data_IF_500622197682
#
_entry.id   IF_500622197682
#
_cell.length_a   1.000
_cell.length_b   1.000
_cell.length_c   1.000
_cell.angle_alpha   90.00
_cell.angle_beta   90.00
_cell.angle_gamma   90.00
#
_symmetry.space_group_name_H-M   'P 1'
#
loop_
_entity.id
_entity.type
_entity.pdbx_description
1 polymer ?
#
# COMPACT_ATOMS: atom_id res chain seq x y z
N UNK A 1 -2.05 3.54 14.05
CA UNK A 1 -0.90 3.97 13.30
C UNK A 1 -0.24 3.90 15.19
N UNK A 2 -0.86 3.66 16.35
CA UNK A 2 -0.05 3.60 17.44
C UNK A 2 1.00 2.50 17.49
N UNK A 3 0.72 1.15 17.10
CA UNK A 3 1.25 -0.13 16.79
C UNK A 3 2.37 -0.11 16.50
N UNK A 4 2.33 0.69 14.99
CA UNK A 4 3.56 0.90 14.46
C UNK A 4 4.76 1.86 14.66
N UNK A 5 4.31 2.92 15.68
CA UNK A 5 4.89 3.81 16.79
C UNK A 5 5.78 3.28 17.79
N UNK A 6 4.97 2.08 18.23
CA UNK A 6 5.38 1.73 19.75
C UNK A 6 6.50 0.55 18.72
N UNK A 7 5.95 0.31 17.98
CA UNK A 7 6.87 -0.92 17.25
C UNK A 7 8.54 -0.07 16.82
N UNK A 8 8.56 1.35 15.88
CA UNK A 8 9.33 1.69 16.01
C UNK A 8 10.53 1.88 17.21
N UNK A 9 9.60 2.35 18.22
CA UNK A 9 10.08 2.99 19.46
C UNK A 9 11.10 1.96 20.23
N UNK A 10 10.73 0.31 19.94
CA UNK A 10 10.69 -0.34 20.88
C UNK A 10 11.79 -1.43 20.48
N UNK A 11 11.71 -2.16 18.91
CA UNK A 11 12.33 -2.95 18.03
C UNK A 11 13.72 -2.25 17.79
N UNK A 12 13.20 -0.93 17.78
CA UNK A 12 14.69 0.25 16.85
C UNK A 12 15.03 -0.54 15.87
N UNK A 13 16.46 -0.84 15.67
CA UNK A 13 17.22 -0.77 14.45
C UNK A 13 17.08 -2.43 14.06
N UNK A 14 16.14 -3.31 14.93
CA UNK A 14 16.06 -4.51 14.34
C UNK A 14 14.99 -4.69 13.38
N UNK A 15 13.76 -3.41 13.19
CA UNK A 15 12.75 -3.44 12.83
C UNK A 15 12.81 -3.66 11.25
N UNK A 16 12.99 -4.76 10.14
CA UNK A 16 12.75 -4.63 8.81
C UNK A 16 11.52 -4.58 7.76
N UNK A 17 10.52 -4.37 8.53
CA UNK A 17 8.92 -4.32 7.78
C UNK A 17 8.17 -4.60 8.67
N UNK A 18 7.27 -3.38 8.06
CA UNK A 18 5.63 -3.28 8.74
C UNK A 18 4.89 -2.76 7.93
N UNK A 19 3.79 -3.59 8.19
CA UNK A 19 2.51 -3.82 6.92
C UNK A 19 0.95 -3.43 7.62
N UNK A 20 0.28 -2.79 7.00
CA UNK A 20 -0.72 -2.57 7.38
C UNK A 20 -1.85 -3.46 6.45
N UNK A 21 -2.62 -4.08 6.60
CA UNK A 21 -3.66 -4.74 6.30
C UNK A 21 -4.95 -4.65 6.61
N UNK A 22 -6.17 -4.43 5.97
CA UNK A 22 -7.43 -3.96 6.52
C UNK A 22 -7.98 -5.35 6.09
N UNK A 23 -9.39 -5.58 7.03
CA UNK A 23 -9.76 -6.61 6.92
C UNK A 23 -10.04 -7.17 5.54
N UNK A 24 -10.66 -6.20 4.35
CA UNK A 24 -11.50 -6.96 3.16
C UNK A 24 -9.76 -6.69 2.43
N UNK A 25 -8.48 -6.23 2.27
CA UNK A 25 -7.56 -7.19 1.61
C UNK A 25 -7.63 -8.62 2.18
N UNK A 26 -7.03 -8.71 3.81
CA UNK A 26 -6.67 -10.05 4.14
C UNK A 26 -7.69 -11.19 3.65
N UNK A 27 -9.18 -10.80 3.04
CA UNK A 27 -10.25 -11.76 3.05
C UNK A 27 -9.18 -12.27 1.26
N UNK A 28 -8.85 -11.10 0.54
CA UNK A 28 -8.39 -11.15 -0.56
C UNK A 28 -7.71 -11.97 -1.02
N UNK A 29 -6.56 -12.35 0.13
CA UNK A 29 -5.68 -13.27 0.19
C UNK A 29 -5.69 -14.62 0.89
N UNK A 30 -6.95 -14.41 1.65
CA UNK A 30 -7.78 -15.86 2.47
C UNK A 30 -8.97 -16.48 1.62
N UNK A 31 -9.46 -16.19 0.72
CA UNK A 31 -10.72 -16.91 0.52
C UNK A 31 -10.50 -17.50 -1.18
N UNK A 32 -9.47 -17.21 -1.63
CA UNK A 32 -9.28 -17.47 -3.34
C UNK A 32 -7.97 -18.25 -2.85
N UNK A 33 -7.46 -18.59 -2.05
CA UNK A 33 -6.39 -19.19 -1.73
C UNK A 33 -6.26 -20.29 -0.76
N UNK A 34 -7.41 -20.23 -0.13
CA UNK A 34 -7.85 -21.37 0.82
C UNK A 34 -6.55 -21.58 1.96
N UNK A 35 -6.21 -20.02 2.10
CA UNK A 35 -5.23 -19.71 3.64
C UNK A 35 -6.26 -19.37 4.85
N UNK A 36 -5.68 -19.37 6.13
CA UNK A 36 -6.14 -19.23 6.95
C UNK A 36 -5.26 -17.99 7.77
N UNK A 37 -5.97 -16.69 8.25
CA UNK A 37 -5.21 -16.01 9.61
C UNK A 37 -4.75 -16.69 10.74
N UNK A 38 -3.68 -16.42 11.15
CA UNK A 38 -3.42 -17.28 12.61
C UNK A 38 -4.36 -16.83 13.89
N UNK A 39 -4.55 -15.68 13.37
CA UNK A 39 -5.49 -14.73 14.92
C UNK A 39 -6.93 -14.66 14.30
N UNK A 40 -7.60 -14.22 15.68
CA UNK A 40 -9.17 -13.90 15.08
C UNK A 40 -9.35 -13.02 13.58
N UNK A 41 -10.45 -12.45 13.78
CA UNK A 41 -11.10 -11.54 12.50
C UNK A 41 -10.95 -9.84 13.75
N UNK A 42 -10.41 -9.65 12.81
CA UNK A 42 -10.45 -7.82 13.36
C UNK A 42 -10.25 -6.66 11.77
N UNK A 43 -10.61 -5.81 12.29
CA UNK A 43 -10.51 -4.50 11.19
C UNK A 43 -9.02 -4.49 10.34
N UNK A 44 -8.25 -4.62 11.41
CA UNK A 44 -7.12 -4.09 10.65
C UNK A 44 -5.92 -5.23 11.59
N UNK A 45 -5.08 -5.70 10.63
CA UNK A 45 -3.69 -6.42 10.83
C UNK A 45 -2.21 -5.66 11.00
N UNK A 46 -1.21 -5.80 11.89
CA UNK A 46 -0.13 -5.63 10.93
C UNK A 46 0.42 -6.84 11.28
N UNK A 47 1.73 -6.79 10.00
CA UNK A 47 2.73 -7.78 9.78
C UNK A 47 3.79 -7.27 10.40
N UNK A 48 5.14 -7.37 11.67
CA UNK A 48 6.16 -6.93 11.43
C UNK A 48 6.74 -8.26 11.43
N UNK A 49 8.08 -7.63 11.00
CA UNK A 49 9.25 -8.32 10.49
C UNK A 49 10.68 -7.87 11.33
N UNK A 50 11.04 -8.28 12.06
CA UNK A 50 12.57 -8.21 12.62
C UNK A 50 13.85 -8.64 11.71
N UNK A 51 14.90 -8.40 11.79
CA UNK A 51 16.40 -8.50 11.14
C UNK A 51 16.99 -7.88 12.06
N UNK A 52 17.86 -8.81 13.24
CA UNK A 52 18.91 -8.87 13.83
C UNK A 52 19.95 -9.44 13.61
N UNK A 53 21.23 -9.32 14.47
CA UNK A 53 22.41 -10.43 14.57
C UNK A 53 22.53 -11.11 15.61
N UNK A 54 21.60 -10.70 16.67
CA UNK A 54 21.26 -11.72 18.20
C UNK A 54 20.27 -12.41 18.41
N UNK A 55 19.77 -13.76 18.16
CA UNK A 55 18.52 -13.97 17.99
C UNK A 55 17.68 -14.13 19.67
N UNK A 56 18.77 -14.35 20.54
CA UNK A 56 18.07 -13.93 21.99
C UNK A 56 17.83 -11.97 22.49
N UNK A 57 18.15 -11.56 21.89
CA UNK A 57 17.99 -9.99 21.72
C UNK A 57 16.67 -9.37 21.31
N UNK A 58 16.95 -10.21 19.70
CA UNK A 58 15.99 -10.18 18.73
C UNK A 58 14.24 -10.49 20.03
N UNK A 59 14.37 -11.34 20.39
CA UNK A 59 13.21 -12.42 20.71
C UNK A 59 12.92 -11.53 21.76
N UNK A 60 14.04 -11.14 22.70
CA UNK A 60 13.47 -10.27 23.70
C UNK A 60 13.01 -9.49 23.58
N UNK A 61 13.36 -8.40 22.57
CA UNK A 61 12.64 -6.97 22.07
C UNK A 61 11.34 -7.59 21.47
N UNK A 62 11.37 -8.17 20.62
CA UNK A 62 9.86 -8.39 19.99
C UNK A 62 8.37 -9.54 20.96
N UNK A 63 8.77 -10.22 21.85
CA UNK A 63 7.98 -10.43 23.31
C UNK A 63 7.75 -9.02 24.21
N UNK A 64 8.95 -8.33 24.89
CA UNK A 64 8.26 -7.27 24.95
C UNK A 64 7.17 -6.20 24.61
N UNK A 65 7.87 -6.24 23.15
CA UNK A 65 6.65 -5.41 22.29
C UNK A 65 5.00 -5.67 22.36
N UNK A 66 5.40 -7.29 22.36
CA UNK A 66 4.06 -7.64 22.00
C UNK A 66 3.34 -7.23 22.92
N UNK A 67 3.55 -7.92 24.59
CA UNK A 67 3.38 -7.85 25.75
C UNK A 67 3.02 -6.30 26.23
N UNK A 68 4.31 -5.22 25.68
CA UNK A 68 3.16 -3.98 26.23
C UNK A 68 2.35 -3.33 25.56
N UNK A 69 2.45 -3.89 24.30
CA UNK A 69 1.34 -3.41 22.93
C UNK A 69 -0.06 -4.21 23.51
N UNK A 70 -0.03 -5.63 24.16
CA UNK A 70 -1.45 -6.07 24.23
C UNK A 70 -1.80 -5.45 25.88
N UNK A 71 -0.97 -5.42 26.52
CA UNK A 71 -1.44 -4.98 27.58
C UNK A 71 -1.81 -2.99 27.91
N UNK A 72 -1.44 -2.48 27.19
CA UNK A 72 -1.73 -1.06 26.45
C UNK A 72 -3.19 -0.92 25.69
N UNK A 73 -3.46 -2.15 25.58
CA UNK A 73 -5.05 -2.31 24.39
C UNK A 73 -4.65 -2.06 23.10
N UNK A 74 -3.28 -1.43 22.61
CA UNK A 74 -3.36 -1.31 21.34
C UNK A 74 -3.12 -2.47 20.41
N UNK A 75 -3.09 -3.66 20.95
CA UNK A 75 -3.20 -4.81 20.30
C UNK A 75 -3.77 -5.63 20.72
N UNK A 76 -4.85 -6.35 20.40
CA UNK A 76 -5.74 -6.91 20.55
C UNK A 76 -5.50 -8.18 20.95
N UNK A 77 -4.74 -8.91 19.60
CA UNK A 77 -4.35 -10.19 19.75
C UNK A 77 -3.18 -10.21 18.81
N UNK A 78 -1.99 -11.34 18.65
CA UNK A 78 -0.94 -11.57 18.01
C UNK A 78 -0.03 -13.10 18.33
N UNK A 79 0.35 -13.62 17.06
CA UNK A 79 1.36 -14.10 17.36
C UNK A 79 2.65 -13.68 16.56
N UNK A 80 3.79 -14.86 17.26
CA UNK A 80 4.56 -14.59 16.76
C UNK A 80 5.42 -16.01 16.32
N UNK A 81 6.35 -16.05 15.45
CA UNK A 81 7.39 -17.36 14.77
C UNK A 81 8.35 -16.60 14.35
N UNK A 82 9.37 -17.76 14.80
CA UNK A 82 10.73 -17.93 14.06
C UNK A 82 10.89 -19.19 13.38
N UNK A 83 10.03 -19.80 13.03
CA UNK A 83 9.70 -21.10 11.53
C UNK A 83 9.49 -20.67 10.56
N UNK A 84 10.72 -20.89 9.64
CA UNK A 84 10.67 -20.30 8.47
C UNK A 84 9.29 -20.45 7.60
N UNK A 85 8.80 -21.64 7.95
CA UNK A 85 7.86 -22.16 6.89
C UNK A 85 6.17 -21.51 7.28
N UNK A 86 6.42 -21.14 8.85
CA UNK A 86 5.38 -20.46 9.35
C UNK A 86 5.51 -18.63 8.96
N UNK A 87 6.51 -18.61 8.89
CA UNK A 87 6.48 -16.81 8.56
C UNK A 87 6.51 -16.91 7.12
N UNK A 88 6.96 -17.62 6.22
CA UNK A 88 6.43 -17.96 4.42
C UNK A 88 5.00 -18.10 4.61
N UNK A 89 4.22 -19.01 5.83
CA UNK A 89 2.83 -18.54 5.66
C UNK A 89 1.76 -17.10 5.81
N UNK A 90 2.76 -16.32 6.99
CA UNK A 90 2.10 -15.53 7.23
C UNK A 90 2.36 -14.65 6.04
N UNK A 91 3.46 -14.44 5.65
CA UNK A 91 4.29 -13.44 4.66
C UNK A 91 3.19 -13.77 3.53
N UNK A 92 2.83 -14.83 3.31
CA UNK A 92 1.36 -15.32 1.80
C UNK A 92 -0.06 -14.53 1.83
N UNK A 93 -0.41 -14.13 3.47
CA UNK A 93 -0.84 -13.49 3.78
C UNK A 93 -0.89 -11.75 3.22
N UNK A 94 -0.47 -11.31 3.40
CA UNK A 94 0.43 -10.08 2.63
C UNK A 94 0.32 -9.99 1.23
N UNK A 95 1.44 -10.90 0.69
CA UNK A 95 1.90 -10.59 -0.52
C UNK A 95 0.75 -11.50 -1.64
N UNK A 96 -0.58 -12.34 -1.57
CA UNK A 96 -1.25 -12.30 -2.05
C UNK A 96 -2.48 -12.08 -2.29
N UNK A 97 -2.68 -10.65 -1.36
CA UNK A 97 -3.41 -9.56 -2.10
C UNK A 97 -3.86 -8.73 -2.88
N UNK A 98 -2.30 -8.47 -3.71
CA UNK A 98 -2.54 -8.45 -4.70
C UNK A 98 -3.22 -9.22 -6.11
N UNK A 99 -2.83 -10.35 -5.92
CA UNK A 99 -3.52 -11.16 -7.14
C UNK A 99 -4.91 -11.57 -6.49
N UNK A 100 -4.91 -11.75 -5.17
CA UNK A 100 -6.45 -12.34 -5.22
C UNK A 100 -7.40 -11.31 -5.27
N UNK A 101 -6.98 -9.98 -5.27
CA UNK A 101 -8.17 -9.03 -5.29
C UNK A 101 -8.95 -9.43 -7.09
N UNK A 102 -8.09 -9.94 -7.77
CA UNK A 102 -8.58 -9.89 -9.43
C UNK A 102 -9.52 -11.23 -9.14
N UNK A 103 -9.56 -11.93 -8.41
CA UNK A 103 -10.65 -12.87 -8.55
C UNK A 103 -12.19 -12.17 -8.37
N UNK A 104 -12.41 -10.85 -7.80
CA UNK A 104 -13.80 -10.20 -8.11
C UNK A 104 -13.63 -9.83 -9.45
N UNK A 105 -12.83 -9.95 -10.53
CA UNK A 105 -12.91 -9.20 -11.96
C UNK A 105 -12.22 -7.85 -12.28
N UNK A 106 -12.43 -7.05 -12.63
CA UNK A 106 -10.89 -6.02 -12.67
C UNK A 106 -11.26 -5.34 -11.54
N UNK A 107 -10.29 -4.35 -11.77
CA UNK A 107 -9.56 -3.79 -10.44
C UNK A 107 -8.71 -2.69 -10.53
N UNK A 108 -9.46 -1.41 -10.12
CA UNK A 108 -8.45 -0.18 -10.11
C UNK A 108 -7.13 -0.62 -9.16
N UNK A 109 -6.03 -0.29 -9.79
CA UNK A 109 -4.94 -0.69 -8.77
C UNK A 109 -4.31 1.16 -8.62
N UNK A 110 -4.03 1.28 -7.02
CA UNK A 110 -3.42 2.82 -6.82
C UNK A 110 -2.58 2.77 -5.82
N UNK A 111 -1.14 3.26 -6.23
CA UNK A 111 0.34 2.93 -5.35
C UNK A 111 0.41 4.61 -5.22
N UNK A 112 0.19 4.86 -3.90
CA UNK A 112 0.27 6.39 -3.37
C UNK A 112 0.84 6.58 -2.11
N UNK A 113 1.93 7.34 -2.02
CA UNK A 113 2.39 7.96 -0.80
C UNK A 113 1.44 8.87 -0.09
N UNK A 114 0.88 8.94 1.62
CA UNK A 114 0.21 9.63 2.07
C UNK A 114 1.06 9.87 3.20
N UNK A 115 0.60 11.10 3.79
CA UNK A 115 1.28 11.34 5.52
C UNK A 115 0.49 10.34 6.33
N UNK A 116 1.52 9.88 7.15
CA UNK A 116 1.27 8.96 7.97
C UNK A 116 -0.68 8.71 8.81
N UNK A 117 -0.28 10.01 9.16
CA UNK A 117 -1.87 10.26 10.05
C UNK A 117 -2.85 10.24 8.88
N UNK A 118 -3.23 10.18 7.66
CA UNK A 118 -3.89 10.43 6.69
C UNK A 118 -4.04 9.07 6.06
N UNK A 119 -3.11 8.19 6.31
CA UNK A 119 -2.73 6.68 5.16
C UNK A 119 -4.33 6.38 5.31
N UNK A 120 -4.83 5.66 5.62
CA UNK A 120 -6.11 5.32 5.42
C UNK A 120 -7.59 5.89 4.80
N UNK A 121 -7.42 7.53 4.79
CA UNK A 121 -8.66 8.02 4.90
C UNK A 121 -9.25 8.28 3.85
N UNK A 122 -8.49 7.89 2.65
CA UNK A 122 -8.70 7.74 1.02
C UNK A 122 -9.82 5.96 1.39
N UNK A 123 -9.94 5.31 1.59
CA UNK A 123 -10.63 4.29 1.64
C UNK A 123 -12.06 4.72 2.16
N UNK A 124 -12.53 4.86 3.23
CA UNK A 124 -13.97 4.97 3.31
C UNK A 124 -14.61 6.29 2.30
N UNK A 125 -13.14 7.45 2.05
CA UNK A 125 -14.00 8.18 0.89
C UNK A 125 -14.03 7.71 -0.38
N UNK A 126 -13.28 6.80 -0.91
CA UNK A 126 -13.70 6.13 -2.14
C UNK A 126 -14.74 5.34 -2.31
N UNK A 127 -15.13 4.43 -0.73
CA UNK A 127 -16.06 3.56 -0.94
C UNK A 127 -17.23 4.40 -0.91
N UNK A 128 -17.67 5.28 -0.33
CA UNK A 128 -18.73 6.40 -0.05
C UNK A 128 -19.14 6.88 -1.82
N UNK A 129 -17.98 7.18 -2.43
CA UNK A 129 -17.96 7.66 -3.61
C UNK A 129 -18.00 6.46 -4.54
N UNK A 130 -17.65 5.60 -4.76
CA UNK A 130 -17.96 4.46 -5.57
C UNK A 130 -19.28 3.69 -5.38
N UNK A 131 -20.13 3.51 -4.29
CA UNK A 131 -21.47 3.19 -3.59
C UNK A 131 -21.25 1.57 -4.28
N UNK A 132 -22.11 1.27 -4.65
CA UNK A 132 -22.67 -0.12 -5.42
C UNK A 132 -21.55 -0.59 -6.37
N UNK A 133 -21.08 0.15 -6.89
CA UNK A 133 -20.56 0.08 -8.14
C UNK A 133 -19.22 -1.06 -8.13
N UNK A 134 -18.62 -1.15 -6.76
CA UNK A 134 -17.27 -1.76 -6.22
C UNK A 134 -17.62 -2.51 -5.28
N UNK A 135 -17.32 -3.77 -5.86
CA UNK A 135 -17.17 -5.06 -4.94
C UNK A 135 -16.46 -4.91 -3.59
N UNK A 136 -15.33 -4.29 -3.91
CA UNK A 136 -14.62 -4.41 -3.14
C UNK A 136 -13.66 -2.44 -2.93
N UNK A 137 -13.30 -2.16 -1.67
CA UNK A 137 -12.71 -0.95 -1.50
C UNK A 137 -11.81 -0.94 -0.73
N UNK A 138 -10.50 -1.73 -0.87
CA UNK A 138 -9.35 -2.01 0.18
C UNK A 138 -8.26 -1.39 0.41
N UNK A 139 -7.40 -1.18 1.74
CA UNK A 139 -6.13 -0.32 1.44
C UNK A 139 -5.58 -1.11 2.39
N UNK A 140 -4.26 -1.53 1.63
CA UNK A 140 -2.91 -2.08 2.64
C UNK A 140 -1.86 -1.64 2.02
N UNK A 141 -0.49 -2.11 2.83
CA UNK A 141 0.74 -1.50 2.51
C UNK A 141 1.82 -0.90 3.35
N UNK A 142 3.10 -0.36 3.10
CA UNK A 142 4.34 -0.11 3.83
C UNK A 142 3.98 0.82 4.47
N UNK A 143 2.99 0.62 6.21
CA UNK A 143 3.21 2.04 6.70
C UNK A 143 4.56 2.62 7.35
N UNK A 144 5.65 1.94 7.33
CA UNK A 144 6.76 2.54 7.42
C UNK A 144 7.50 3.38 6.54
N UNK A 145 7.07 3.29 5.50
CA UNK A 145 7.08 4.35 4.32
C UNK A 145 6.22 5.02 3.94
N UNK A 146 5.27 5.14 4.42
CA UNK A 146 4.05 6.06 4.20
C UNK A 146 3.45 6.22 3.05
N UNK A 147 3.38 4.16 2.11
CA UNK A 147 3.00 4.14 0.97
C UNK A 147 1.33 3.11 0.99
N UNK A 148 0.69 3.71 0.63
CA UNK A 148 -0.92 3.02 0.49
C UNK A 148 -0.67 2.25 -1.01
N UNK A 149 -1.39 1.27 -1.24
CA UNK A 149 -1.98 -0.01 -2.48
C UNK A 149 -3.32 0.42 -1.99
N UNK A 150 -3.92 1.17 -2.51
CA UNK A 150 -5.59 1.22 -2.92
C UNK A 150 -6.18 0.76 -4.00
N UNK A 151 -7.09 -0.36 -3.66
CA UNK A 151 -7.73 -0.94 -4.42
C UNK A 151 -8.79 -0.77 -4.91
N UNK A 152 -10.01 -0.86 -5.93
CA UNK A 152 -11.46 -0.43 -5.77
C UNK A 152 -11.81 -2.19 -7.00
N UNK A 153 -12.33 -2.81 -6.56
CA UNK A 153 -12.49 -4.09 -7.42
C UNK A 153 -13.98 -4.00 -7.85
N UNK A 154 -14.31 -4.30 -9.15
CA UNK A 154 -15.80 -4.42 -9.38
C UNK A 154 -15.60 -5.40 -10.27
N UNK A 155 -17.04 -6.23 -11.01
CA UNK A 155 -17.42 -7.05 -11.60
C UNK A 155 -16.41 -7.19 -13.22
N UNK A 156 -16.61 -6.15 -13.83
CA UNK A 156 -16.21 -5.59 -15.15
C UNK A 156 -15.46 -3.95 -14.96
N UNK A 157 -14.52 -3.69 -16.10
CA UNK A 157 -14.44 -2.05 -16.53
C UNK A 157 -16.08 -1.60 -16.72
N UNK A 158 -15.92 -0.39 -16.16
CA UNK A 158 -17.18 0.42 -16.55
C UNK A 158 -16.57 2.31 -16.75
N UNK A 159 -17.13 2.95 -17.97
CA UNK A 159 -17.14 4.13 -17.65
C UNK A 159 -17.39 4.94 -16.31
N UNK A 160 -18.02 4.30 -16.20
CA UNK A 160 -19.38 5.04 -14.77
C UNK A 160 -18.11 5.20 -13.42
N UNK A 161 -17.95 4.26 -13.01
CA UNK A 161 -16.86 3.53 -12.03
C UNK A 161 -15.66 4.39 -11.97
N UNK A 162 -15.22 4.06 -13.35
CA UNK A 162 -13.44 4.96 -13.62
C UNK A 162 -13.93 6.43 -13.74
N UNK A 163 -15.02 7.46 -13.80
CA UNK A 163 -15.25 8.65 -13.42
C UNK A 163 -15.07 9.23 -12.44
N UNK A 164 -15.60 8.01 -11.22
CA UNK A 164 -15.44 8.21 -10.03
C UNK A 164 -14.34 8.29 -9.11
N UNK A 165 -13.71 6.90 -9.48
CA UNK A 165 -12.09 6.78 -9.05
C UNK A 165 -11.21 7.75 -9.98
N UNK A 166 -11.37 8.37 -10.81
CA UNK A 166 -10.08 9.51 -11.55
C UNK A 166 -10.76 10.58 -11.85
N UNK A 167 -10.44 10.76 -11.74
CA UNK A 167 -9.25 11.68 -11.38
C UNK A 167 -9.08 12.21 -9.31
N UNK A 168 -10.34 11.49 -9.07
CA UNK A 168 -10.58 12.07 -7.25
C UNK A 168 -8.68 11.34 -6.71
N UNK A 169 -8.76 9.96 -7.29
CA UNK A 169 -7.71 9.58 -6.31
C UNK A 169 -6.33 10.60 -6.57
N UNK A 170 -5.99 10.94 -7.56
CA UNK A 170 -4.88 11.97 -7.38
C UNK A 170 -4.91 13.13 -6.78
N UNK A 171 -6.31 13.87 -7.03
CA UNK A 171 -6.76 15.10 -6.59
C UNK A 171 -6.59 14.89 -4.79
N UNK A 172 -7.14 13.52 -4.08
CA UNK A 172 -6.71 13.34 -2.75
C UNK A 172 -5.63 13.19 -2.18
N UNK A 173 -4.81 12.40 -3.36
CA UNK A 173 -3.33 12.52 -2.51
C UNK A 173 -2.32 13.49 -2.75
N UNK A 174 -3.03 14.40 -4.29
CA UNK A 174 -2.32 15.82 -4.12
C UNK A 174 -2.56 17.03 -2.98
N UNK A 175 -3.96 16.80 -2.42
CA UNK A 175 -3.80 17.58 -1.40
C UNK A 175 -3.63 17.40 0.02
N UNK A 176 -3.29 15.92 -0.02
CA UNK A 176 -2.07 15.85 1.44
C UNK A 176 -0.46 16.38 1.05
N UNK A 177 -0.48 16.13 -0.20
CA UNK A 177 0.99 16.71 -0.64
C UNK A 177 1.51 15.29 -0.85
N UNK A 178 1.08 14.43 -1.26
CA UNK A 178 1.46 13.04 -1.74
C UNK A 178 1.87 12.90 -2.64
N UNK A 179 2.37 11.53 -3.04
CA UNK A 179 2.75 11.22 -4.43
C UNK A 179 2.08 10.15 -5.22
N UNK A 180 1.37 10.04 -6.40
CA UNK A 180 0.57 9.29 -6.93
C UNK A 180 1.06 8.59 -7.31
N UNK A 181 2.16 7.74 -7.40
CA UNK A 181 3.11 6.66 -7.22
C UNK A 181 4.25 7.02 -6.99
N UNK A 182 3.49 5.69 -5.53
CA UNK A 182 5.52 5.53 -4.49
C UNK A 182 6.27 4.65 -4.95
N UNK A 183 6.11 4.03 -5.70
CA UNK A 183 7.57 2.59 -5.94
C UNK A 183 7.07 1.91 -7.23
N UNK A 184 5.43 1.91 -8.00
CA UNK A 184 5.43 1.55 -9.17
C UNK A 184 6.35 2.51 -10.27
N UNK A 185 6.64 3.74 -10.25
CA UNK A 185 6.88 4.80 -11.18
C UNK A 185 5.49 5.31 -12.70
N UNK A 186 5.96 5.60 -13.11
CA UNK A 186 4.94 6.34 -13.66
C UNK A 186 4.45 5.82 -14.72
N UNK A 187 5.53 4.75 -16.15
CA UNK A 187 4.85 4.03 -17.45
C UNK A 187 4.45 4.90 -17.81
N UNK A 188 3.38 4.01 -18.89
CA UNK A 188 2.18 4.68 -19.70
C UNK A 188 1.14 5.05 -19.12
N UNK A 189 0.68 4.38 -17.88
CA UNK A 189 -0.37 4.83 -17.24
C UNK A 189 -0.79 6.09 -16.45
N UNK A 190 0.39 6.60 -15.74
CA UNK A 190 0.37 7.68 -15.43
C UNK A 190 0.81 8.93 -16.34
N UNK A 191 1.60 9.56 -17.27
CA UNK A 191 2.05 10.85 -17.44
C UNK A 191 1.24 11.78 -17.24
N UNK A 192 0.35 11.46 -17.92
CA UNK A 192 -0.66 12.69 -17.53
C UNK A 192 -0.93 13.32 -16.32
N UNK A 193 -1.06 12.06 -15.29
CA UNK A 193 -1.26 12.87 -14.20
C UNK A 193 0.03 13.58 -13.32
N UNK A 194 0.99 13.56 -13.56
CA UNK A 194 2.51 13.73 -12.75
C UNK A 194 1.96 15.17 -12.27
N UNK A 195 1.12 15.69 -12.60
CA UNK A 195 0.96 17.29 -12.18
C UNK A 195 0.49 17.22 -10.86
N UNK A 196 -0.04 16.33 -10.45
CA UNK A 196 -0.57 15.61 -9.05
C UNK A 196 0.62 15.91 -7.90
N UNK A 197 1.66 15.42 -8.04
CA UNK A 197 2.61 15.26 -7.38
C UNK A 197 4.67 16.52 -7.83
N UNK A 198 4.17 16.55 -9.04
CA UNK A 198 5.30 17.55 -9.25
C UNK A 198 5.07 18.82 -10.20
N UNK A 199 6.12 20.04 -9.40
CA UNK A 199 5.57 21.01 -9.77
C UNK A 199 5.66 21.35 -11.83
N UNK A 200 5.61 22.46 -11.97
CA UNK A 200 5.38 22.46 -13.69
C UNK A 200 7.24 22.60 -13.93
N UNK A 201 7.89 23.31 -12.62
CA UNK A 201 9.21 23.74 -13.27
C UNK A 201 9.90 22.01 -13.34
N UNK A 202 9.87 21.55 -12.19
CA UNK A 202 10.80 19.93 -12.49
C UNK A 202 10.27 19.36 -13.40
N UNK A 203 8.79 19.01 -14.00
CA UNK A 203 8.38 18.25 -15.24
C UNK A 203 8.90 18.91 -16.63
N UNK A 204 9.45 20.15 -16.68
CA UNK A 204 10.32 21.40 -17.37
C UNK A 204 11.94 20.52 -17.88
N UNK A 205 12.09 20.48 -16.46
CA UNK A 205 13.97 20.03 -16.53
C UNK A 205 13.60 18.51 -17.12
N UNK A 206 13.01 17.67 -16.54
CA UNK A 206 12.81 16.32 -16.65
C UNK A 206 12.79 15.49 -18.54
N UNK A 207 11.93 16.90 -18.89
CA UNK A 207 11.73 17.20 -20.63
C UNK A 207 13.01 17.69 -21.24
N UNK A 208 13.83 18.67 -20.35
CA UNK A 208 14.99 18.97 -21.19
C UNK A 208 16.15 18.03 -20.92
N UNK A 209 16.29 17.32 -19.98
CA UNK A 209 16.81 16.22 -19.92
C UNK A 209 16.72 15.36 -20.85
N UNK A 210 15.17 14.17 -20.97
CA UNK A 210 14.85 13.58 -21.75
C UNK A 210 15.15 14.15 -23.97
N UNK A 211 15.01 15.13 -23.63
CA UNK A 211 15.48 15.71 -25.13
C UNK A 211 17.37 15.68 -25.54
N UNK A 212 17.69 15.98 -24.55
CA UNK A 212 19.07 16.21 -24.34
C UNK A 212 19.83 14.65 -24.69
N UNK A 213 19.40 13.15 -23.33
CA UNK A 213 19.67 12.79 -23.74
C UNK A 213 19.07 11.44 -25.12
N UNK A 214 18.17 11.80 -25.25
CA UNK A 214 17.24 11.11 -26.56
C UNK A 214 16.70 11.71 -27.68
N UNK A 215 17.51 12.69 -28.51
CA UNK A 215 16.82 13.86 -29.21
C UNK A 215 15.44 13.26 -30.55
N UNK A 216 15.96 11.76 -30.67
CA UNK A 216 15.01 11.03 -31.56
C UNK A 216 13.75 10.42 -30.99
N UNK A 217 13.47 10.08 -29.67
CA UNK A 217 12.78 10.05 -28.90
C UNK A 217 12.78 8.21 -29.02
N UNK A 218 13.88 7.85 -29.63
CA UNK A 218 13.42 6.24 -29.62
C UNK A 218 13.70 5.15 -28.04
N UNK A 219 14.25 5.63 -27.35
CA UNK A 219 14.17 4.89 -25.78
C UNK A 219 12.70 5.20 -25.58
N UNK A 220 11.86 4.32 -25.25
CA UNK A 220 10.97 3.84 -24.76
C UNK A 220 9.87 5.18 -24.67
N UNK A 221 9.16 5.45 -26.07
CA UNK A 221 8.56 5.95 -26.69
C UNK A 221 7.14 6.24 -25.65
N UNK A 222 6.23 7.34 -25.92
CA UNK A 222 5.22 7.21 -25.04
C UNK A 222 4.93 7.17 -23.57
N UNK A 223 5.81 7.13 -23.23
CA UNK A 223 5.84 7.06 -21.54
C UNK A 223 7.89 7.97 -21.54
N UNK A 224 8.05 8.26 -20.12
CA UNK A 224 7.25 8.53 -19.15
C UNK A 224 6.37 9.71 -19.09
N UNK A 225 6.87 10.72 -19.79
CA UNK A 225 6.44 12.27 -19.33
C UNK A 225 5.31 12.29 -20.53
N UNK A 226 4.74 13.20 -19.75
CA UNK A 226 3.22 13.72 -20.84
C UNK A 226 3.53 14.35 -22.20
N UNK A 227 2.92 13.65 -23.02
CA UNK A 227 3.61 13.93 -24.54
C UNK A 227 3.00 15.56 -24.84
N UNK A 228 2.05 16.31 -24.34
CA UNK A 228 1.70 17.80 -24.43
C UNK A 228 1.66 18.37 -23.11
N UNK A 229 2.00 19.81 -22.80
CA UNK A 229 1.63 20.49 -21.91
C UNK A 229 2.08 21.65 -22.63
#
# INVERSE_FOLDING_TARGET
MKTFLLAKQQLGEILSSCEMIDAQSLECSTKPFNHSSPIPEYPFYMLIETSGSRVEHDEEKLHDFLNNSMESGIVLDGTTTNESRKMRDIWQLRERIAPGILYDGFCFKYDVSVPLKHFYDIIPAMKERVGSLATKVCGYGHIGDSNLHLNVSCPEFTQEIYKLVEPFVYEFTSNLKGSISAEHGIGFLKPNYLKYSKSPEALDLMREMKTLLDPNGILNPYKVLPRNL
#
